data_IF_245761693185
#
_entry.id   IF_245761693185
#
_cell.length_a   1.000
_cell.length_b   1.000
_cell.length_c   1.000
_cell.angle_alpha   90.00
_cell.angle_beta   90.00
_cell.angle_gamma   90.00
#
_symmetry.space_group_name_H-M   'P 1'
#
loop_
_entity.id
_entity.type
_entity.pdbx_description
1 polymer ?
#
# COMPACT_ATOMS: atom_id res chain seq x y z
N UNK A 1 -1.18 1.72 -11.11
CA UNK A 1 0.42 1.40 -10.75
C UNK A 1 0.37 -0.03 -9.80
N UNK A 2 -0.51 -0.02 -8.55
CA UNK A 2 -1.08 -0.80 -7.81
C UNK A 2 -1.05 -1.95 -8.40
N UNK A 3 -2.08 -1.97 -9.41
CA UNK A 3 -2.36 -3.43 -10.56
C UNK A 3 -1.19 -4.06 -10.80
N UNK A 4 -0.20 -3.20 -11.88
CA UNK A 4 0.58 -3.62 -12.46
C UNK A 4 1.66 -4.07 -11.91
N UNK A 5 1.92 -3.66 -10.44
CA UNK A 5 3.03 -4.27 -9.49
C UNK A 5 2.44 -5.84 -9.19
N UNK A 6 1.22 -5.66 -8.72
CA UNK A 6 0.55 -6.82 -8.21
C UNK A 6 0.64 -7.98 -9.53
N UNK A 7 0.24 -7.68 -10.17
CA UNK A 7 0.63 -8.89 -11.61
C UNK A 7 1.76 -8.96 -11.73
N UNK A 8 2.98 -8.23 -12.42
CA UNK A 8 4.55 -8.32 -11.86
C UNK A 8 4.72 -9.40 -11.00
N UNK A 9 4.46 -9.25 -9.55
CA UNK A 9 4.80 -9.79 -8.21
C UNK A 9 4.46 -11.39 -8.51
N UNK A 10 3.02 -11.09 -8.91
CA UNK A 10 2.55 -12.98 -9.01
C UNK A 10 3.36 -13.65 -10.48
N UNK A 11 3.27 -13.11 -11.47
CA UNK A 11 3.52 -13.84 -12.47
C UNK A 11 5.30 -13.94 -12.44
N UNK A 12 6.05 -13.49 -11.61
CA UNK A 12 7.42 -13.46 -11.18
C UNK A 12 7.80 -15.09 -10.45
N UNK A 13 6.40 -14.89 -9.12
CA UNK A 13 6.32 -15.77 -7.84
C UNK A 13 5.77 -17.22 -8.80
N UNK A 14 5.03 -17.09 -9.95
CA UNK A 14 4.56 -18.19 -10.91
C UNK A 14 5.87 -19.27 -11.55
N UNK A 15 7.05 -17.86 -12.01
CA UNK A 15 7.88 -18.31 -13.00
C UNK A 15 8.81 -18.98 -11.96
N UNK A 16 8.50 -18.85 -10.74
CA UNK A 16 9.77 -19.37 -9.72
C UNK A 16 11.20 -18.04 -9.85
N UNK A 17 10.79 -16.83 -10.04
CA UNK A 17 11.87 -16.00 -9.58
C UNK A 17 11.56 -14.77 -8.61
N UNK A 18 12.73 -14.25 -8.22
CA UNK A 18 12.70 -13.53 -6.98
C UNK A 18 11.76 -12.50 -7.36
N UNK A 19 10.74 -12.46 -6.94
CA UNK A 19 9.46 -11.10 -6.37
C UNK A 19 9.89 -10.23 -5.40
N UNK A 20 10.14 -10.10 -4.47
CA UNK A 20 10.64 -9.48 -3.23
C UNK A 20 10.33 -8.07 -3.78
N UNK A 21 11.41 -7.58 -4.93
CA UNK A 21 10.91 -6.15 -5.11
C UNK A 21 9.66 -5.67 -5.17
N UNK A 22 9.25 -6.67 -6.46
CA UNK A 22 7.89 -6.31 -6.62
C UNK A 22 6.60 -6.34 -5.98
N UNK A 23 7.06 -7.54 -5.28
CA UNK A 23 5.30 -7.45 -3.80
C UNK A 23 5.87 -6.18 -3.34
N UNK A 24 6.82 -5.93 -2.77
CA UNK A 24 6.88 -4.54 -1.72
C UNK A 24 6.27 -3.22 -2.55
N UNK A 25 7.09 -3.23 -4.00
CA UNK A 25 6.29 -1.78 -4.46
C UNK A 25 4.63 -2.49 -4.79
N UNK A 26 4.01 -3.56 -4.47
CA UNK A 26 3.19 -3.75 -4.91
C UNK A 26 2.02 -3.13 -3.60
N UNK A 27 2.65 -3.56 -2.69
CA UNK A 27 2.23 -3.60 -1.35
C UNK A 27 1.99 -1.99 -0.90
N UNK A 28 2.79 -1.51 -0.94
CA UNK A 28 3.57 0.30 -0.82
C UNK A 28 2.09 0.69 -1.76
N UNK A 29 2.07 0.94 -3.05
CA UNK A 29 1.34 1.90 -3.93
C UNK A 29 -0.22 1.36 -3.74
N UNK A 30 -0.65 0.04 -3.29
CA UNK A 30 -1.78 -0.26 -2.89
C UNK A 30 -2.22 0.26 -1.61
N UNK A 31 -1.44 -0.21 -0.64
CA UNK A 31 -1.73 0.55 0.63
C UNK A 31 -1.62 2.39 0.21
N UNK A 32 -0.93 2.90 -0.19
CA UNK A 32 -0.90 4.43 -0.45
C UNK A 32 -2.03 4.79 -1.12
N UNK A 33 -2.97 4.06 -2.74
CA UNK A 33 -3.90 3.95 -3.02
C UNK A 33 -5.53 3.87 -2.52
N UNK A 34 -5.22 3.08 -1.58
CA UNK A 34 -6.76 2.58 -1.09
C UNK A 34 -6.98 3.79 0.36
N UNK A 35 -5.95 4.19 1.24
CA UNK A 35 -6.21 5.10 2.24
C UNK A 35 -6.35 6.65 1.36
N UNK A 36 -5.70 6.97 0.27
CA UNK A 36 -5.76 7.88 -0.11
C UNK A 36 -7.43 7.97 -0.91
N UNK A 37 -8.11 6.78 -1.28
CA UNK A 37 -9.17 6.93 -1.70
C UNK A 37 -10.19 6.94 -0.66
N UNK A 38 -10.19 6.43 0.23
CA UNK A 38 -11.12 6.34 1.37
C UNK A 38 -10.85 7.95 1.89
N UNK A 39 -9.54 8.71 2.08
CA UNK A 39 -9.61 10.14 2.56
C UNK A 39 -10.50 11.08 1.83
N UNK A 40 -10.36 10.80 0.44
CA UNK A 40 -11.28 11.75 -0.86
C UNK A 40 -12.89 11.16 -0.74
N UNK A 41 -12.84 10.05 -0.71
CA UNK A 41 -13.94 9.44 -0.29
C UNK A 41 -14.54 10.43 0.87
N UNK A 42 -14.39 10.50 2.40
CA UNK A 42 -14.82 11.24 3.38
C UNK A 42 -14.76 12.59 3.24
N UNK A 43 -14.06 13.26 2.64
CA UNK A 43 -13.71 14.42 2.01
C UNK A 43 -14.60 15.21 1.12
N UNK A 44 -15.18 14.09 0.41
CA UNK A 44 -16.09 14.07 -0.69
C UNK A 44 -17.38 14.42 -0.16
N UNK A 45 -18.01 13.58 0.90
CA UNK A 45 -19.28 13.33 1.38
C UNK A 45 -19.37 14.62 2.91
N UNK A 46 -18.12 14.95 3.02
CA UNK A 46 -18.07 16.35 3.72
C UNK A 46 -19.07 15.81 5.55
N UNK A 47 -19.43 15.94 6.41
CA UNK A 47 -19.90 15.72 7.30
C UNK A 47 -20.66 14.28 7.78
N UNK A 48 -21.46 13.62 6.06
CA UNK A 48 -22.02 12.59 5.69
C UNK A 48 -20.88 11.71 5.81
N UNK A 49 -19.61 11.70 5.39
CA UNK A 49 -18.03 11.00 5.52
C UNK A 49 -17.54 10.72 6.80
N UNK A 50 -18.21 11.60 7.63
CA UNK A 50 -17.65 11.54 8.70
C UNK A 50 -18.70 10.45 10.01
N UNK A 51 -20.06 10.54 9.31
CA UNK A 51 -21.33 9.70 9.72
C UNK A 51 -21.22 8.32 9.54
N UNK A 52 -21.14 7.36 10.91
CA UNK A 52 -21.30 5.89 10.79
C UNK A 52 -22.19 5.44 9.89
N UNK A 53 -23.59 5.98 9.69
CA UNK A 53 -24.41 5.58 8.84
C UNK A 53 -24.18 5.42 7.77
N UNK A 54 -23.09 5.86 7.41
CA UNK A 54 -22.81 6.03 5.78
C UNK A 54 -21.52 5.31 5.07
N UNK A 55 -21.00 4.95 6.37
CA UNK A 55 -19.70 3.44 6.32
C UNK A 55 -18.35 4.09 5.87
N UNK A 56 -18.96 5.22 5.37
CA UNK A 56 -17.11 5.68 4.95
C UNK A 56 -16.15 6.17 5.38
N UNK A 57 -16.68 6.51 7.29
CA UNK A 57 -15.38 6.34 8.05
C UNK A 57 -14.88 5.51 8.67
N UNK A 58 -15.48 4.23 8.68
CA UNK A 58 -15.27 2.72 8.51
C UNK A 58 -14.24 2.26 7.51
N UNK A 59 -14.68 2.77 6.29
CA UNK A 59 -13.35 2.20 5.36
C UNK A 59 -12.16 3.25 5.42
N UNK A 60 -12.42 4.63 6.29
CA UNK A 60 -11.53 5.06 6.50
C UNK A 60 -10.30 4.53 7.40
N UNK A 61 -11.08 4.91 8.40
CA UNK A 61 -9.85 3.72 9.21
C UNK A 61 -9.46 2.19 9.07
N UNK A 62 -10.39 1.21 8.40
CA UNK A 62 -9.62 0.23 7.81
C UNK A 62 -8.35 -0.13 6.80
N UNK A 63 -8.63 1.49 6.17
CA UNK A 63 -7.50 1.75 5.21
C UNK A 63 -6.42 2.04 5.96
N UNK A 64 -6.16 1.77 7.02
CA UNK A 64 -5.01 2.32 7.71
C UNK A 64 -4.21 0.85 7.64
N UNK A 65 -4.92 0.33 8.26
CA UNK A 65 -4.23 -1.49 7.93
C UNK A 65 -3.31 -2.09 7.51
N UNK A 66 -3.45 -1.84 5.97
CA UNK A 66 -2.20 -2.23 5.39
C UNK A 66 -1.31 -1.01 4.89
N UNK A 67 -1.25 -0.53 5.86
CA UNK A 67 -0.02 1.16 6.11
C UNK A 67 0.67 0.33 7.15
N UNK A 68 -0.27 0.25 8.33
CA UNK A 68 0.90 -0.40 9.46
C UNK A 68 1.09 -1.93 9.48
N UNK A 69 0.32 -2.69 8.89
CA UNK A 69 0.70 -3.95 8.96
C UNK A 69 0.98 -5.01 7.58
N UNK A 70 2.04 -5.80 7.18
CA UNK A 70 3.23 -6.43 8.54
C UNK A 70 4.22 -5.83 8.22
N UNK A 71 3.92 -4.90 7.27
CA UNK A 71 5.36 -4.26 7.04
C UNK A 71 4.67 -2.82 6.36
N UNK A 72 5.20 -2.00 7.74
CA UNK A 72 5.32 -0.08 7.41
C UNK A 72 6.02 0.62 6.43
N UNK A 73 4.98 1.44 5.67
CA UNK A 73 5.77 2.18 4.49
C UNK A 73 7.11 2.57 4.04
N UNK A 74 7.72 2.81 5.64
CA UNK A 74 9.24 3.03 5.89
C UNK A 74 9.82 2.02 6.02
N UNK A 75 9.88 0.81 6.70
CA UNK A 75 10.05 -0.50 5.90
C UNK A 75 10.35 -0.96 4.70
N UNK A 76 9.32 -0.93 3.96
CA UNK A 76 9.17 -0.85 2.47
C UNK A 76 10.47 -0.12 1.36
N UNK A 77 10.19 1.14 1.68
CA UNK A 77 10.65 2.10 0.89
C UNK A 77 12.59 1.85 1.38
N UNK A 78 12.62 1.51 2.62
CA UNK A 78 14.14 1.33 3.30
C UNK A 78 14.65 -0.07 1.99
N UNK A 79 13.88 -1.09 2.09
CA UNK A 79 13.98 -2.17 1.79
C UNK A 79 14.54 -2.25 0.14
N UNK A 80 13.44 -1.17 -0.58
CA UNK A 80 13.82 -1.04 -1.85
C UNK A 80 14.92 0.08 -2.38
N UNK A 81 15.07 1.32 -1.43
CA UNK A 81 16.58 1.73 -1.33
C UNK A 81 18.18 0.62 -1.16
N UNK A 82 17.94 -0.55 -0.26
CA UNK A 82 19.10 -1.52 -0.07
C UNK A 82 19.01 -2.44 -1.36
N UNK A 83 17.81 -2.88 -1.37
CA UNK A 83 17.97 -4.40 -2.43
C UNK A 83 17.84 -3.73 -3.90
N UNK A 84 16.93 -3.01 -4.44
CA UNK A 84 16.87 -2.21 -5.71
C UNK A 84 17.95 -0.99 -5.97
N UNK A 85 18.17 -0.27 -5.44
CA UNK A 85 18.81 1.08 -5.46
C UNK A 85 20.42 0.67 -5.30
N UNK A 86 20.50 -0.05 -4.23
CA UNK A 86 22.42 -0.17 -4.23
C UNK A 86 22.46 0.25 -2.75
N UNK A 87 21.58 1.32 -2.30
CA UNK A 87 21.92 2.23 -0.98
C UNK A 87 22.57 1.62 -0.08
N UNK A 88 23.63 1.90 1.06
CA UNK A 88 23.64 1.41 2.48
C UNK A 88 22.65 1.12 3.00
N UNK A 89 22.71 0.32 3.80
CA UNK A 89 21.71 -0.23 5.03
C UNK A 89 21.86 0.71 6.07
N UNK A 90 20.80 1.66 6.54
CA UNK A 90 20.73 2.75 7.21
C UNK A 90 20.06 2.53 9.01
N UNK A 91 19.60 0.71 8.91
CA UNK A 91 18.84 0.65 10.21
C UNK A 91 19.63 -0.44 10.98
#
# INVERSE_FOLDING_TARGET
AADLMVFKAASLYDAGQPCGPAANAAKYLAAEAGYNACQTAVMTLGGMGYAKEYHVERLLRESFIPRIAPVSPQLIMCFIAEKVLGLPKSY
#
